data_IF_001552967257
#
_entry.id   IF_001552967257
#
_cell.length_a   1.000
_cell.length_b   1.000
_cell.length_c   1.000
_cell.angle_alpha   90.00
_cell.angle_beta   90.00
_cell.angle_gamma   90.00
#
_symmetry.space_group_name_H-M   'P 1'
#
loop_
_entity.id
_entity.type
_entity.pdbx_description
1 polymer ?
#
# COMPACT_ATOMS: atom_id res chain seq x y z
N UNK A 1 4.98 35.77 -1.15
CA UNK A 1 3.54 35.08 -1.78
C UNK A 1 3.33 34.83 -0.43
N UNK A 2 3.04 35.56 0.93
CA UNK A 2 2.14 35.24 1.80
C UNK A 2 0.92 33.80 1.90
N UNK A 3 1.06 32.90 1.87
CA UNK A 3 -0.12 31.92 2.41
C UNK A 3 -0.90 32.37 3.61
N UNK A 4 -2.15 33.58 3.65
CA UNK A 4 -2.88 33.62 4.95
C UNK A 4 -3.47 32.69 5.69
N UNK A 5 -3.36 31.81 5.30
CA UNK A 5 -3.95 30.31 5.83
C UNK A 5 -2.53 28.92 6.65
N UNK A 6 -1.63 29.61 6.53
CA UNK A 6 -0.13 29.25 6.98
C UNK A 6 0.09 28.01 6.11
N UNK A 7 0.94 26.73 6.71
CA UNK A 7 1.35 25.93 6.18
C UNK A 7 -0.49 24.40 5.80
N UNK A 8 -0.33 24.13 4.98
CA UNK A 8 -1.77 23.01 5.12
C UNK A 8 -1.40 22.10 5.99
N UNK A 9 -2.55 22.04 6.84
CA UNK A 9 -2.26 21.06 8.02
C UNK A 9 -3.19 19.99 7.42
N UNK A 10 -3.27 18.64 7.73
CA UNK A 10 -4.05 17.74 7.38
C UNK A 10 -4.69 17.71 8.17
N UNK A 11 -6.29 17.10 8.28
CA UNK A 11 -6.92 17.10 9.23
C UNK A 11 -6.91 15.68 9.84
N UNK A 12 -6.10 16.27 11.11
CA UNK A 12 -6.39 15.55 12.44
C UNK A 12 -7.93 15.38 13.00
N UNK A 13 -8.62 14.56 13.12
CA UNK A 13 -10.24 14.20 13.40
C UNK A 13 -9.67 13.26 14.83
N UNK A 14 -10.49 13.84 16.07
CA UNK A 14 -10.55 13.27 17.08
C UNK A 14 -9.36 12.98 18.11
N UNK A 15 -8.46 14.34 18.01
CA UNK A 15 -6.94 13.66 18.57
C UNK A 15 -5.86 12.69 18.18
N UNK A 16 -6.85 12.58 16.63
CA UNK A 16 -5.69 11.28 16.62
C UNK A 16 -4.56 12.04 15.45
N UNK A 17 -3.78 10.55 15.02
CA UNK A 17 -2.47 11.26 14.23
C UNK A 17 -3.06 11.77 12.70
N UNK A 18 -2.19 12.31 12.34
CA UNK A 18 -2.27 12.95 10.98
C UNK A 18 -2.46 11.67 9.90
N UNK A 19 -3.90 12.08 9.26
CA UNK A 19 -3.82 11.22 7.80
C UNK A 19 -3.35 11.57 6.63
N UNK A 20 -2.64 10.96 6.07
CA UNK A 20 -2.06 11.09 4.59
C UNK A 20 -3.20 10.34 3.35
N UNK A 21 -3.00 10.51 2.62
CA UNK A 21 -3.33 10.25 1.38
C UNK A 21 -1.95 9.34 0.62
N UNK A 22 -2.89 8.31 0.05
CA UNK A 22 -1.71 7.13 -1.09
C UNK A 22 -2.41 7.19 -2.07
N UNK A 23 -1.50 7.00 -2.69
CA UNK A 23 -1.51 6.30 -4.46
C UNK A 23 -0.75 5.26 -4.49
N UNK A 24 -1.41 4.30 -5.49
CA UNK A 24 -0.99 3.27 -6.07
C UNK A 24 -1.06 2.93 -7.33
N UNK A 25 -0.90 2.53 -8.69
CA UNK A 25 -1.33 1.88 -9.83
C UNK A 25 -0.92 0.54 -9.61
N UNK A 26 -1.87 -0.99 -9.52
CA UNK A 26 -2.05 -2.04 -9.59
C UNK A 26 -1.87 -2.49 -10.60
N UNK A 27 -0.55 -3.57 -10.94
CA UNK A 27 -0.96 -4.31 -12.00
C UNK A 27 -0.57 -6.06 -11.95
N UNK A 28 -1.00 -6.79 -12.42
CA UNK A 28 -1.30 -8.26 -12.00
C UNK A 28 -1.13 -9.57 -13.22
N UNK A 29 -2.27 -9.24 -14.31
CA UNK A 29 -1.94 -9.77 -15.34
C UNK A 29 -1.86 -8.96 -16.68
N UNK A 30 -0.42 -9.09 -16.94
CA UNK A 30 0.21 -8.45 -18.27
C UNK A 30 -0.69 -8.60 -19.30
N UNK A 31 -1.79 -9.43 -19.64
CA UNK A 31 -2.43 -9.75 -21.22
C UNK A 31 -3.55 -9.01 -20.76
N UNK A 32 -4.26 -8.79 -19.55
CA UNK A 32 -5.67 -7.80 -19.64
C UNK A 32 -4.78 -6.34 -19.52
N UNK A 33 -3.70 -5.64 -19.01
CA UNK A 33 -2.99 -4.48 -18.75
C UNK A 33 -2.87 -4.11 -19.78
N UNK A 34 -2.09 -4.90 -21.24
CA UNK A 34 -1.58 -4.47 -22.71
C UNK A 34 -3.53 -4.43 -23.37
N UNK A 35 -4.30 -4.66 -23.07
CA UNK A 35 -5.57 -4.41 -23.63
C UNK A 35 -5.81 -3.45 -23.21
N UNK A 36 -5.14 -2.22 -22.59
CA UNK A 36 -6.16 -0.94 -22.30
C UNK A 36 -5.77 -0.09 -23.39
N UNK A 37 -6.65 0.47 -23.41
CA UNK A 37 -6.65 1.84 -25.04
C UNK A 37 -7.00 1.31 -25.91
N UNK A 38 -7.13 -0.38 -25.82
CA UNK A 38 -6.93 -0.84 -27.36
C UNK A 38 -8.02 -1.91 -27.74
N UNK A 39 -8.75 -2.57 -26.37
CA UNK A 39 -9.84 -3.43 -26.40
C UNK A 39 -10.70 -3.16 -24.97
N UNK A 40 -10.05 -2.91 -24.24
CA UNK A 40 -10.44 -2.55 -22.50
C UNK A 40 -10.51 -0.94 -22.02
N UNK A 41 -10.78 -0.66 -21.22
CA UNK A 41 -10.83 0.75 -20.52
C UNK A 41 -10.04 1.83 -21.66
N UNK A 42 -11.30 2.46 -22.21
CA UNK A 42 -10.63 2.94 -23.33
C UNK A 42 -11.12 4.43 -23.23
N UNK A 43 -10.24 5.76 -23.51
CA UNK A 43 -10.43 7.03 -23.20
C UNK A 43 -11.42 7.49 -24.72
N UNK A 44 -12.40 7.82 -24.30
CA UNK A 44 -13.09 8.50 -25.22
C UNK A 44 -13.79 7.54 -26.98
N UNK A 45 -13.06 5.98 -26.42
CA UNK A 45 -13.46 5.17 -27.80
C UNK A 45 -14.42 4.44 -27.51
N UNK A 46 -15.33 4.35 -26.46
CA UNK A 46 -16.01 3.89 -25.71
C UNK A 46 -15.97 1.93 -25.24
N UNK A 47 -14.94 1.72 -25.21
CA UNK A 47 -14.24 0.34 -24.75
C UNK A 47 -14.46 0.22 -23.43
N UNK A 48 -15.02 -1.22 -22.89
CA UNK A 48 -15.90 -1.56 -21.79
C UNK A 48 -14.47 -0.61 -20.93
N UNK A 49 -14.80 -0.95 -19.64
CA UNK A 49 -13.93 -0.72 -18.27
C UNK A 49 -14.58 -1.82 -17.29
N UNK A 50 -14.59 -2.93 -17.41
CA UNK A 50 -15.49 -3.58 -16.76
C UNK A 50 -14.38 -4.10 -15.42
N UNK A 51 -14.98 -3.83 -13.78
CA UNK A 51 -14.69 -4.66 -12.56
C UNK A 51 -13.91 -5.88 -12.80
N UNK A 52 -12.47 -5.93 -12.00
CA UNK A 52 -11.65 -7.23 -11.62
C UNK A 52 -11.80 -7.46 -10.58
N UNK A 53 -12.43 -6.88 -9.88
CA UNK A 53 -12.35 -7.20 -8.37
C UNK A 53 -12.54 -5.64 -7.86
N UNK A 54 -12.46 -5.55 -6.13
CA UNK A 54 -12.32 -4.41 -5.42
C UNK A 54 -11.35 -4.28 -4.52
N UNK A 55 -10.94 -3.21 -3.81
CA UNK A 55 -10.30 -2.24 -2.84
C UNK A 55 -10.92 -1.68 -1.98
N UNK A 56 -10.82 -1.92 -0.72
CA UNK A 56 -11.22 -1.57 0.94
C UNK A 56 -10.36 -0.82 1.71
N UNK A 57 -10.85 -0.54 2.89
CA UNK A 57 -10.49 -0.46 4.16
C UNK A 57 -10.09 -1.88 4.87
N UNK A 58 -9.13 -1.62 5.78
CA UNK A 58 -9.37 -3.07 6.29
C UNK A 58 -9.95 -2.78 7.61
N UNK A 59 -10.87 -4.12 8.09
CA UNK A 59 -11.24 -4.56 9.44
C UNK A 59 -12.92 -4.62 9.20
N UNK A 60 -13.38 -5.31 10.36
CA UNK A 60 -15.04 -5.30 10.68
C UNK A 60 -15.91 -4.45 9.77
N UNK A 61 -15.61 -3.21 10.27
CA UNK A 61 -16.61 -1.71 9.69
C UNK A 61 -16.71 -1.96 8.54
N UNK A 62 -15.64 -2.34 7.53
CA UNK A 62 -15.98 -2.26 6.03
C UNK A 62 -16.12 -3.60 5.09
N UNK A 63 -16.22 -4.65 6.66
CA UNK A 63 -16.60 -6.09 6.19
C UNK A 63 -17.50 -6.29 4.83
N UNK A 64 -18.76 -5.58 5.19
CA UNK A 64 -19.94 -5.23 3.89
C UNK A 64 -19.65 -4.73 2.89
N UNK A 65 -18.86 -3.59 3.02
CA UNK A 65 -18.81 -3.11 1.43
C UNK A 65 -17.58 -3.57 0.79
N UNK A 66 -18.68 -3.78 -0.64
CA UNK A 66 -17.25 -3.73 -1.91
C UNK A 66 -15.97 -3.24 -1.46
N UNK A 67 -15.96 -1.31 -1.88
CA UNK A 67 -15.36 -0.74 -1.77
C UNK A 67 -15.35 0.18 -3.43
N UNK A 68 -14.56 0.67 -3.71
CA UNK A 68 -13.69 0.88 -4.98
C UNK A 68 -13.59 -0.35 -6.11
N UNK A 69 -14.06 -0.36 -7.45
CA UNK A 69 -14.29 -1.74 -7.85
C UNK A 69 -13.05 -1.09 -8.87
N UNK A 70 -11.98 -2.41 -8.66
CA UNK A 70 -10.46 -1.93 -9.50
C UNK A 70 -10.95 -2.46 -11.13
N UNK A 71 -9.87 -2.28 -11.83
CA UNK A 71 -10.60 -2.25 -13.37
C UNK A 71 -8.94 -2.16 -14.26
N UNK A 72 -8.62 -2.66 -15.68
CA UNK A 72 -7.43 -3.22 -15.86
C UNK A 72 -6.60 -1.84 -15.97
N UNK A 73 -7.16 -0.58 -15.99
CA UNK A 73 -6.38 0.53 -15.77
C UNK A 73 -6.27 0.99 -14.08
N UNK A 74 -6.27 0.41 -12.90
CA UNK A 74 -6.27 0.33 -11.61
C UNK A 74 -5.77 1.58 -10.80
N UNK A 75 -5.55 2.74 -11.23
CA UNK A 75 -5.02 3.76 -10.70
C UNK A 75 -6.16 4.26 -9.10
N UNK A 76 -5.50 3.71 -7.87
CA UNK A 76 -6.23 3.63 -7.17
C UNK A 76 -5.64 4.74 -5.80
N UNK A 77 -6.56 5.62 -5.14
CA UNK A 77 -6.01 6.68 -4.44
C UNK A 77 -6.96 6.64 -3.16
N UNK A 78 -6.28 7.28 -2.14
CA UNK A 78 -7.72 7.09 -0.58
C UNK A 78 -6.63 7.63 0.53
N UNK A 79 -6.96 7.83 1.49
CA UNK A 79 -6.72 7.98 2.82
C UNK A 79 -5.78 6.46 3.59
N UNK A 80 -4.60 7.17 3.58
CA UNK A 80 -3.45 5.82 4.18
C UNK A 80 -3.13 6.36 5.66
N UNK A 81 -2.43 5.60 6.07
CA UNK A 81 -1.92 5.43 7.84
C UNK A 81 -2.80 4.59 8.89
N UNK A 82 -4.05 4.40 8.52
CA UNK A 82 -4.70 3.67 8.73
C UNK A 82 -4.66 2.49 9.10
N UNK A 83 -5.61 1.27 8.80
CA UNK A 83 -5.33 -0.32 9.33
C UNK A 83 -4.70 -0.98 7.96
N UNK A 84 -4.69 -0.31 6.93
CA UNK A 84 -4.72 -0.56 5.56
C UNK A 84 -5.85 -0.99 4.62
N UNK A 85 -5.47 -1.28 2.96
CA UNK A 85 -6.36 -1.59 1.88
C UNK A 85 -5.92 -2.72 1.91
N UNK A 86 -7.53 -3.40 1.53
CA UNK A 86 -7.39 -5.03 1.33
C UNK A 86 -8.16 -5.14 -0.08
N UNK A 87 -7.21 -5.58 -0.76
CA UNK A 87 -7.27 -5.82 -2.44
C UNK A 87 -7.89 -7.57 -2.78
N UNK A 88 -9.24 -7.22 -3.73
CA UNK A 88 -9.74 -9.08 -3.20
C UNK A 88 -9.68 -8.86 -5.48
N UNK A 89 -8.96 -9.62 -6.05
CA UNK A 89 -9.44 -9.94 -7.56
C UNK A 89 -10.74 -10.58 -7.39
N UNK A 90 -11.11 -11.07 -8.46
CA UNK A 90 -12.38 -11.75 -8.63
C UNK A 90 -12.22 -12.94 -9.20
N UNK A 91 -11.22 -13.23 -9.98
CA UNK A 91 -10.26 -14.80 -10.31
C UNK A 91 -9.40 -15.14 -9.43
N UNK A 92 -9.29 -14.38 -8.01
CA UNK A 92 -8.10 -14.82 -6.83
C UNK A 92 -6.98 -14.13 -6.87
N UNK A 93 -6.38 -14.79 -5.66
CA UNK A 93 -4.92 -13.95 -5.76
C UNK A 93 -4.06 -13.67 -6.81
N UNK A 94 -3.35 -12.76 -7.39
CA UNK A 94 -2.47 -13.43 -8.79
C UNK A 94 -1.02 -13.42 -7.96
N UNK A 95 -0.30 -14.29 -8.87
CA UNK A 95 0.87 -15.00 -8.57
C UNK A 95 2.20 -14.06 -9.04
N UNK A 96 1.52 -12.92 -9.17
CA UNK A 96 3.02 -11.78 -9.65
C UNK A 96 2.14 -10.04 -9.89
N UNK A 97 2.00 -9.77 -8.97
CA UNK A 97 1.86 -8.19 -8.65
C UNK A 97 2.89 -7.05 -8.98
N UNK A 98 2.50 -5.98 -9.59
CA UNK A 98 3.41 -4.93 -9.59
C UNK A 98 2.28 -3.80 -8.98
N UNK A 99 3.10 -2.70 -8.27
CA UNK A 99 2.52 -1.63 -7.52
C UNK A 99 3.71 -0.52 -7.94
N UNK A 100 3.09 0.69 -9.03
CA UNK A 100 3.82 0.98 -9.78
C UNK A 100 3.07 3.01 -9.29
N UNK A 101 3.92 3.81 -9.76
CA UNK A 101 3.66 5.32 -9.89
C UNK A 101 3.09 5.41 -8.59
N UNK A 102 3.84 5.19 -7.25
CA UNK A 102 3.41 4.72 -5.93
C UNK A 102 3.22 6.20 -5.13
N UNK A 103 2.80 6.91 -4.60
CA UNK A 103 2.70 8.37 -4.01
C UNK A 103 2.26 7.91 -2.33
N UNK A 104 3.04 7.71 -1.59
CA UNK A 104 2.92 7.44 -0.12
C UNK A 104 4.48 7.99 0.62
N UNK A 105 3.43 9.12 1.62
CA UNK A 105 4.83 9.60 2.33
C UNK A 105 5.53 8.50 2.93
N UNK A 106 7.00 8.67 3.33
CA UNK A 106 7.15 8.05 4.23
C UNK A 106 6.49 8.25 5.87
N UNK A 107 6.31 9.38 6.27
CA UNK A 107 5.84 9.50 7.58
C UNK A 107 4.03 8.28 7.61
N UNK A 108 3.65 8.18 6.79
CA UNK A 108 1.96 7.16 6.63
C UNK A 108 2.46 6.84 5.73
N UNK A 109 2.71 4.93 6.42
CA UNK A 109 1.99 3.72 6.10
C UNK A 109 0.77 3.46 5.13
N UNK A 110 0.82 2.88 4.14
CA UNK A 110 -0.20 2.69 3.47
C UNK A 110 0.56 0.91 3.49
N UNK A 111 -0.54 0.23 4.07
CA UNK A 111 -0.77 -1.35 4.20
C UNK A 111 -1.27 -2.01 3.15
N UNK A 112 -0.80 -3.04 2.41
CA UNK A 112 -1.96 -3.80 1.77
C UNK A 112 -2.17 -5.14 1.71
N UNK A 113 -3.00 -5.55 2.08
CA UNK A 113 -3.47 -6.93 2.43
C UNK A 113 -4.23 -7.50 1.16
N UNK A 114 -3.87 -8.97 1.00
CA UNK A 114 -3.88 -9.40 -0.32
C UNK A 114 -3.76 -10.90 0.11
N UNK A 115 -5.55 -11.59 0.33
CA UNK A 115 -5.73 -12.93 0.83
C UNK A 115 -4.94 -14.23 -0.38
N UNK A 116 -3.84 -14.73 0.46
CA UNK A 116 -3.24 -15.68 -0.36
C UNK A 116 -3.77 -17.58 -0.03
N UNK A 117 -3.57 -18.57 -1.06
CA UNK A 117 -3.42 -19.68 -0.36
C UNK A 117 -2.82 -20.24 0.73
N UNK A 118 -3.28 -20.65 1.97
CA UNK A 118 -2.09 -20.59 2.95
C UNK A 118 -1.37 -21.44 2.37
N UNK A 119 0.09 -21.17 3.21
CA UNK A 119 1.37 -21.67 2.50
C UNK A 119 2.01 -20.80 1.28
N UNK A 120 1.42 -20.20 1.14
CA UNK A 120 1.71 -19.49 -0.08
C UNK A 120 3.33 -18.36 0.50
N UNK A 121 4.40 -18.81 -0.25
CA UNK A 121 5.63 -18.12 -0.19
C UNK A 121 5.76 -17.16 -1.00
N UNK A 122 6.58 -15.72 -0.54
CA UNK A 122 6.81 -14.48 -1.09
C UNK A 122 8.31 -14.26 -1.32
N UNK A 123 8.57 -13.90 -2.98
CA UNK A 123 9.81 -13.06 -3.19
C UNK A 123 9.02 -11.15 -3.13
N UNK A 124 9.28 -10.20 -2.76
CA UNK A 124 8.94 -8.80 -2.50
C UNK A 124 10.32 -8.27 -2.67
N UNK A 125 10.32 -7.25 -3.73
CA UNK A 125 11.30 -6.51 -4.03
C UNK A 125 10.87 -5.33 -4.76
N UNK A 126 11.41 -4.29 -4.15
CA UNK A 126 11.68 -2.66 -4.23
C UNK A 126 12.63 -2.75 -5.56
N UNK A 127 12.27 -1.87 -6.62
CA UNK A 127 13.09 -1.72 -7.79
C UNK A 127 13.44 -0.56 -8.17
N UNK A 128 14.18 0.43 -7.86
CA UNK A 128 14.55 1.20 -9.21
C UNK A 128 14.90 1.70 -10.33
N UNK A 129 14.22 2.28 -10.91
CA UNK A 129 14.40 2.90 -12.40
C UNK A 129 15.85 3.35 -12.51
N UNK A 130 15.99 3.13 -14.09
CA UNK A 130 17.64 4.40 -14.33
C UNK A 130 19.09 3.61 -13.57
N UNK A 131 19.15 2.68 -13.07
CA UNK A 131 19.82 2.30 -11.65
C UNK A 131 20.94 1.71 -12.70
N UNK A 132 21.98 1.90 -11.68
CA UNK A 132 23.38 0.88 -11.60
C UNK A 132 24.14 0.56 -10.96
N UNK A 133 24.23 -1.38 -10.51
CA UNK A 133 24.50 -1.36 -9.22
C UNK A 133 26.19 -1.49 -8.59
N UNK A 134 26.65 -0.43 -7.54
CA UNK A 134 28.36 -0.53 -7.61
C UNK A 134 28.11 -0.49 -6.09
N UNK A 135 29.54 -0.67 -5.37
CA UNK A 135 29.65 -0.67 -4.16
C UNK A 135 29.06 0.13 -3.13
N UNK A 136 28.63 1.98 -3.90
CA UNK A 136 27.16 2.47 -3.23
C UNK A 136 26.27 2.77 -3.34
N UNK A 137 25.76 2.14 -4.40
CA UNK A 137 24.07 2.14 -4.63
C UNK A 137 23.34 0.53 -5.15
N UNK A 138 22.70 0.27 -4.19
CA UNK A 138 21.71 -0.60 -4.71
C UNK A 138 20.22 -0.53 -5.43
N UNK A 139 20.24 -1.43 -6.47
CA UNK A 139 19.08 -0.93 -7.82
C UNK A 139 17.55 -1.76 -7.29
N UNK A 140 18.04 -2.61 -6.32
CA UNK A 140 16.66 -3.26 -5.24
C UNK A 140 16.59 -3.63 -3.72
N UNK A 141 15.88 -3.69 -3.23
CA UNK A 141 15.60 -3.98 -2.07
C UNK A 141 14.48 -5.36 -1.87
N UNK A 142 14.97 -6.32 -1.52
CA UNK A 142 14.26 -7.47 -1.11
C UNK A 142 13.47 -7.05 0.26
N UNK A 143 12.52 -7.61 0.53
CA UNK A 143 11.85 -7.20 1.61
C UNK A 143 11.71 -8.84 2.65
N UNK A 144 12.01 -8.49 3.58
CA UNK A 144 11.78 -9.18 4.92
C UNK A 144 10.67 -9.94 5.76
N UNK A 145 9.84 -11.24 5.79
CA UNK A 145 8.85 -11.24 6.36
C UNK A 145 9.27 -11.03 7.95
N UNK A 146 8.55 -10.45 8.87
CA UNK A 146 8.72 -10.23 10.03
C UNK A 146 7.22 -11.30 10.40
N UNK A 147 6.90 -11.53 11.81
CA UNK A 147 6.25 -11.79 12.98
C UNK A 147 4.75 -11.01 12.71
N UNK A 148 4.39 -10.41 12.81
CA UNK A 148 3.29 -9.54 12.77
C UNK A 148 2.87 -8.49 11.69
N UNK A 149 1.29 -8.07 12.09
CA UNK A 149 1.57 -6.59 10.86
C UNK A 149 1.99 -5.15 11.91
N UNK A 150 2.32 -5.83 13.11
CA UNK A 150 2.72 -4.63 13.80
C UNK A 150 3.82 -4.12 13.28
N UNK A 151 4.58 -4.98 13.04
CA UNK A 151 6.30 -5.00 12.64
C UNK A 151 6.00 -4.73 11.38
N UNK A 152 5.06 -4.98 10.36
CA UNK A 152 5.30 -4.60 9.33
C UNK A 152 5.00 -2.83 9.65
N UNK A 153 4.15 -2.42 10.01
CA UNK A 153 4.08 -1.01 10.13
C UNK A 153 5.41 0.28 10.83
N UNK A 154 5.53 -0.65 11.79
CA UNK A 154 6.69 0.39 12.55
C UNK A 154 7.95 -0.08 11.59
N UNK A 155 8.14 -0.77 10.44
CA UNK A 155 9.23 -1.11 9.82
C UNK A 155 9.89 0.17 9.42
N UNK A 156 11.17 0.30 8.55
CA UNK A 156 11.55 0.94 7.64
C UNK A 156 11.25 0.81 6.18
N UNK A 157 9.81 -0.45 6.44
CA UNK A 157 9.61 -0.14 4.97
C UNK A 157 9.82 -1.43 3.86
N UNK A 158 10.86 -2.03 4.41
CA UNK A 158 11.08 -3.55 3.63
C UNK A 158 11.18 -5.03 4.30
N UNK A 159 9.47 -4.94 5.04
CA UNK A 159 8.90 -5.83 5.50
C UNK A 159 7.81 -6.33 5.15
N UNK A 160 7.50 -7.54 5.40
CA UNK A 160 5.94 -7.96 4.58
C UNK A 160 5.83 -8.85 6.25
N UNK A 161 4.15 -9.33 6.04
CA UNK A 161 3.65 -10.38 7.44
C UNK A 161 2.97 -11.14 6.57
N UNK A 162 2.70 -12.63 7.02
CA UNK A 162 1.76 -13.24 6.26
C UNK A 162 1.03 -14.40 7.36
N UNK A 163 -0.34 -14.09 7.38
CA UNK A 163 -0.95 -14.81 8.72
C UNK A 163 -1.07 -16.08 8.28
N UNK A 164 -0.04 -17.15 9.09
CA UNK A 164 -0.26 -18.58 8.72
C UNK A 164 -1.92 -18.85 8.47
N UNK A 165 -2.72 -18.62 9.65
CA UNK A 165 -4.02 -18.93 9.59
C UNK A 165 -4.88 -18.80 8.34
N UNK A 166 -5.02 -17.36 8.39
CA UNK A 166 -5.73 -17.21 6.97
C UNK A 166 -5.21 -16.92 5.72
N UNK A 167 -3.65 -16.48 5.50
CA UNK A 167 -2.75 -16.59 4.28
C UNK A 167 -2.81 -14.95 3.89
N UNK A 168 -3.55 -14.34 4.46
CA UNK A 168 -3.12 -12.85 4.58
C UNK A 168 -1.96 -12.24 4.62
N UNK A 169 -1.69 -12.12 2.83
CA UNK A 169 0.03 -11.41 2.81
C UNK A 169 -0.36 -9.76 3.71
N UNK A 170 0.44 -9.13 4.15
CA UNK A 170 0.33 -8.00 4.35
C UNK A 170 1.55 -6.98 4.45
N UNK A 171 1.73 -5.98 3.27
CA UNK A 171 2.97 -5.54 3.19
C UNK A 171 2.61 -4.13 2.97
N UNK A 172 4.14 -3.61 3.46
CA UNK A 172 4.12 -1.82 3.34
C UNK A 172 4.63 -1.53 2.07
N UNK A 173 3.57 -0.86 1.48
CA UNK A 173 3.65 0.23 0.26
C UNK A 173 4.73 1.40 0.75
N UNK A 174 5.65 1.28 -0.45
CA UNK A 174 6.88 2.70 0.04
C UNK A 174 6.61 3.47 -1.22
N UNK A 175 6.60 4.54 -1.52
CA UNK A 175 7.32 5.61 -2.10
C UNK A 175 8.74 4.95 -2.68
N UNK A 176 9.19 4.28 -3.63
CA UNK A 176 10.58 4.31 -4.17
C UNK A 176 11.21 4.76 -4.72
N UNK A 177 12.70 5.30 -4.05
CA UNK A 177 13.58 6.22 -4.86
C UNK A 177 13.90 6.45 -6.74
N UNK A 178 14.02 6.64 -7.55
CA UNK A 178 14.21 6.74 -8.95
C UNK A 178 14.87 6.02 -9.13
N UNK A 179 16.16 6.21 -8.90
CA UNK A 179 17.54 5.96 -9.66
C UNK A 179 18.60 5.27 -8.56
N UNK A 180 17.85 4.76 -7.47
CA UNK A 180 18.67 4.04 -6.51
C UNK A 180 17.61 2.80 -5.24
N UNK A 181 17.62 2.30 -4.45
CA UNK A 181 17.26 1.96 -3.39
C UNK A 181 17.88 2.08 -2.24
N UNK A 182 19.19 1.97 -2.40
CA UNK A 182 20.21 1.67 -1.23
C UNK A 182 21.08 2.19 -1.50
N UNK A 183 22.04 2.79 -0.34
CA UNK A 183 23.20 3.52 -0.19
C UNK A 183 24.22 3.05 0.61
N UNK A 184 25.11 1.93 0.41
CA UNK A 184 24.34 0.60 -0.08
C UNK A 184 23.43 0.15 0.72
N UNK A 185 23.26 0.16 2.16
CA UNK A 185 22.17 -0.88 2.42
C UNK A 185 21.02 0.36 2.19
N UNK A 186 20.11 -0.34 2.87
CA UNK A 186 18.73 0.11 2.63
C UNK A 186 17.94 1.23 3.72
N UNK A 187 16.97 2.29 3.08
CA UNK A 187 16.94 3.45 4.02
C UNK A 187 15.52 3.89 3.18
N UNK A 188 14.67 4.18 4.17
CA UNK A 188 13.38 4.81 3.72
C UNK A 188 13.82 6.28 3.59
N UNK A 189 13.17 6.52 2.26
CA UNK A 189 13.74 8.01 1.90
C UNK A 189 12.57 9.14 2.19
N UNK A 190 13.07 10.41 2.85
CA UNK A 190 12.20 10.95 3.20
C UNK A 190 12.03 12.21 2.55
N UNK A 191 11.63 13.21 2.06
CA UNK A 191 11.21 14.43 1.74
C UNK A 191 12.52 15.24 1.57
N UNK A 192 13.71 14.61 2.46
CA UNK A 192 14.74 15.80 2.11
C UNK A 192 16.40 14.64 1.85
N UNK A 193 15.83 13.52 1.51
CA UNK A 193 17.27 12.38 1.04
C UNK A 193 17.40 12.78 0.24
N UNK A 194 18.65 12.86 0.02
CA UNK A 194 19.49 13.10 -1.15
C UNK A 194 19.91 12.27 -2.02
N UNK A 195 19.78 12.97 -3.65
CA UNK A 195 19.71 11.89 -4.79
C UNK A 195 21.24 11.07 -4.69
N UNK A 196 21.17 10.30 -5.78
CA UNK A 196 22.37 9.85 -6.12
C UNK A 196 23.61 11.03 -6.89
N UNK A 197 24.71 10.73 -6.30
CA UNK A 197 25.70 11.43 -6.49
C UNK A 197 25.09 13.49 -6.19
N UNK A 198 24.91 13.52 -5.03
CA UNK A 198 23.72 14.63 -4.27
C UNK A 198 23.23 15.24 -5.20
N UNK A 199 22.62 15.04 -6.89
CA UNK A 199 21.79 15.45 -7.09
C UNK A 199 20.43 15.34 -6.79
N UNK A 200 19.82 16.53 -6.87
CA UNK A 200 18.59 16.77 -6.45
C UNK A 200 18.21 15.93 -5.11
N UNK A 201 17.08 15.24 -5.41
CA UNK A 201 16.27 14.38 -4.16
C UNK A 201 16.25 13.16 -4.42
N UNK A 202 16.27 12.27 -3.57
CA UNK A 202 15.92 10.90 -3.75
C UNK A 202 14.32 10.14 -4.34
N UNK A 203 13.35 11.27 -3.90
CA UNK A 203 11.80 11.41 -4.26
C UNK A 203 11.92 12.42 -4.35
N UNK A 204 10.97 12.20 -5.96
CA UNK A 204 9.84 13.60 -6.53
C UNK A 204 9.12 13.56 -5.58
N UNK A 205 9.20 15.10 -5.46
CA UNK A 205 7.72 15.96 -4.64
C UNK A 205 7.55 17.31 -5.47
N UNK A 206 6.33 17.77 -4.94
CA UNK A 206 5.63 18.50 -5.13
C UNK A 206 5.83 19.84 -3.92
N UNK A 207 6.32 20.57 -4.06
CA UNK A 207 6.48 21.90 -2.68
C UNK A 207 6.11 22.70 -3.26
N UNK A 208 5.20 23.61 -2.10
CA UNK A 208 4.74 24.89 -2.44
C UNK A 208 4.19 25.18 -1.09
N UNK A 209 4.55 26.49 -0.80
CA UNK A 209 4.04 27.39 0.98
C UNK A 209 4.81 26.77 1.81
N UNK A 210 5.50 25.54 1.68
CA UNK A 210 6.82 24.46 3.00
C UNK A 210 5.38 23.48 3.15
N UNK A 211 4.26 23.02 1.80
CA UNK A 211 3.92 21.43 2.13
C UNK A 211 4.47 20.99 1.07
N UNK A 212 4.73 19.71 1.39
CA UNK A 212 5.66 18.77 0.73
C UNK A 212 4.69 17.40 0.25
N UNK A 213 4.38 17.29 -1.00
CA UNK A 213 3.77 15.96 -1.35
C UNK A 213 4.74 15.01 -2.68
N UNK A 214 4.56 13.85 -1.78
CA UNK A 214 5.27 12.40 -2.99
C UNK A 214 5.02 12.84 -3.86
N UNK A 215 5.90 12.47 -5.37
CA UNK A 215 5.01 13.04 -6.92
C UNK A 215 5.54 11.66 -7.58
N UNK A 216 4.86 10.98 -8.05
CA UNK A 216 4.84 9.64 -8.42
C UNK A 216 6.18 10.01 -9.30
N UNK A 217 6.74 8.57 -9.75
CA UNK A 217 8.26 8.48 -10.42
C UNK A 217 7.60 7.43 -11.20
N UNK A 218 8.39 7.91 -12.76
CA UNK A 218 7.73 6.74 -13.82
C UNK A 218 9.06 5.29 -13.69
N UNK A 219 8.36 4.40 -13.48
CA UNK A 219 9.81 3.04 -13.46
C UNK A 219 10.09 2.78 -12.42
N UNK A 220 10.05 2.96 -11.44
CA UNK A 220 10.11 2.05 -9.95
C UNK A 220 8.76 1.92 -9.68
N UNK A 221 9.16 0.36 -8.90
CA UNK A 221 7.93 -0.05 -8.68
C UNK A 221 8.45 -1.18 -7.52
N UNK A 222 7.26 -1.79 -6.78
CA UNK A 222 7.38 -2.98 -5.72
C UNK A 222 6.90 -4.14 -6.36
N UNK A 223 7.77 -5.22 -6.71
CA UNK A 223 7.20 -5.99 -7.56
C UNK A 223 7.04 -7.81 -6.15
N UNK A 224 5.65 -8.09 -6.17
CA UNK A 224 5.20 -9.43 -5.35
C UNK A 224 4.86 -10.53 -6.36
N UNK A 225 6.00 -11.33 -5.82
CA UNK A 225 5.72 -12.85 -6.64
C UNK A 225 5.44 -13.78 -5.51
N UNK A 226 4.49 -14.36 -5.86
CA UNK A 226 3.87 -15.63 -5.05
C UNK A 226 4.33 -16.81 -5.36
N UNK A 227 4.41 -17.95 -5.02
CA UNK A 227 5.04 -19.25 -4.96
C UNK A 227 4.08 -20.57 -5.02
N UNK A 228 2.84 -19.55 -5.51
CA UNK A 228 1.66 -20.71 -5.00
C UNK A 228 1.41 -21.34 -7.03
N UNK A 229 0.85 -22.40 -7.00
CA UNK A 229 0.70 -22.91 -8.42
C UNK A 229 -0.34 -22.05 -8.97
N UNK A 230 0.33 -21.99 -10.14
CA UNK A 230 -0.74 -21.36 -11.49
C UNK A 230 -2.02 -21.73 -12.05
N UNK A 231 -3.51 -20.83 -11.33
CA UNK A 231 -4.54 -21.72 -12.48
C UNK A 231 -4.32 -21.61 -13.78
N UNK A 232 -5.84 -21.74 -14.59
CA UNK A 232 -6.15 -22.00 -15.67
C UNK A 232 -5.69 -20.68 -16.36
N UNK A 233 -6.22 -19.63 -16.21
CA UNK A 233 -5.37 -18.17 -16.23
C UNK A 233 -4.10 -17.90 -15.49
N UNK A 234 -3.52 -18.27 -15.95
CA UNK A 234 -1.77 -18.34 -15.53
C UNK A 234 -1.28 -17.08 -14.55
N UNK A 235 -2.00 -15.73 -14.86
CA UNK A 235 -1.72 -14.96 -14.06
C UNK A 235 -1.98 -14.79 -12.60
N UNK A 236 -3.02 -15.63 -11.78
CA UNK A 236 -3.38 -16.25 -10.58
C UNK A 236 -3.69 -17.47 -10.12
N UNK A 237 -3.44 -17.31 -8.59
CA UNK A 237 -3.13 -18.50 -8.23
C UNK A 237 -4.16 -19.71 -8.54
N UNK A 238 -4.14 -20.76 -8.37
CA UNK A 238 -5.15 -21.91 -9.09
C UNK A 238 -6.18 -22.37 -7.68
N UNK A 239 -5.69 -21.74 -6.28
CA UNK A 239 -6.84 -22.18 -5.33
C UNK A 239 -7.22 -20.87 -4.94
N UNK A 240 -8.68 -20.68 -5.63
CA UNK A 240 -9.40 -19.64 -5.03
C UNK A 240 -9.52 -19.20 -3.72
N UNK A 241 -9.63 -18.09 -3.51
CA UNK A 241 -10.32 -17.72 -1.64
C UNK A 241 -11.39 -17.23 -1.39
N UNK A 242 -11.86 -18.56 -1.27
CA UNK A 242 -13.69 -18.42 -1.51
C UNK A 242 -14.38 -17.88 -0.91
N UNK A 243 -13.75 -16.63 0.53
CA UNK A 243 -13.77 -16.27 1.59
C UNK A 243 -13.60 -14.81 1.37
N UNK A 244 -14.68 -13.53 1.72
CA UNK A 244 -14.42 -12.17 1.80
C UNK A 244 -13.51 -12.19 2.94
N UNK A 245 -12.04 -11.29 2.43
CA UNK A 245 -10.94 -11.46 3.52
C UNK A 245 -11.55 -10.25 4.65
N UNK A 246 -11.52 -10.82 5.51
CA UNK A 246 -11.69 -9.75 6.94
C UNK A 246 -9.93 -10.21 7.69
N UNK A 247 -9.61 -8.74 7.75
CA UNK A 247 -8.88 -8.63 8.47
C UNK A 247 -9.00 -8.25 9.82
N UNK A 248 -8.69 -8.74 10.99
CA UNK A 248 -8.82 -8.07 12.06
C UNK A 248 -7.89 -7.38 12.37
N UNK A 249 -8.44 -6.07 12.55
CA UNK A 249 -7.62 -4.99 12.77
C UNK A 249 -7.54 -4.45 14.45
N UNK A 250 -8.58 -4.91 15.05
CA UNK A 250 -9.00 -4.39 16.56
C UNK A 250 -8.06 -5.60 17.80
N UNK A 251 -7.57 -4.88 18.50
CA UNK A 251 -7.34 -5.56 19.91
C UNK A 251 -8.62 -6.59 20.22
N UNK A 252 -8.47 -7.59 21.39
CA UNK A 252 -9.70 -8.04 21.70
C UNK A 252 -10.60 -7.33 22.81
N UNK A 253 -12.01 -7.25 22.73
CA UNK A 253 -12.71 -6.44 23.54
C UNK A 253 -12.86 -5.20 22.93
N UNK A 254 -12.48 -5.11 21.24
CA UNK A 254 -12.42 -3.63 20.90
C UNK A 254 -13.01 -3.39 19.72
N UNK A 255 -13.85 -3.06 19.06
CA UNK A 255 -14.54 -2.22 18.25
C UNK A 255 -14.27 -1.13 16.86
N UNK A 256 -14.11 -1.17 15.71
CA UNK A 256 -13.34 -0.42 14.66
C UNK A 256 -14.13 0.38 14.14
N UNK A 257 -14.53 1.44 15.07
CA UNK A 257 -15.11 3.03 15.23
C UNK A 257 -14.42 3.77 13.52
N UNK A 258 -13.73 3.47 13.30
CA UNK A 258 -12.99 4.34 11.94
C UNK A 258 -12.08 3.92 11.33
N UNK A 259 -11.43 4.13 10.05
CA UNK A 259 -10.23 3.62 9.16
C UNK A 259 -9.40 3.03 9.81
N UNK A 260 -8.62 3.83 11.15
CA UNK A 260 -7.81 4.24 11.89
C UNK A 260 -7.52 3.79 13.22
N UNK A 261 -9.04 3.55 13.82
CA UNK A 261 -9.38 3.72 15.43
C UNK A 261 -10.07 2.24 15.80
N UNK A 262 -9.67 1.53 17.17
CA UNK A 262 -10.57 0.98 17.05
C UNK A 262 -10.77 1.55 19.18
N UNK A 263 -12.33 1.19 19.38
CA UNK A 263 -12.65 1.68 20.69
C UNK A 263 -13.18 0.52 21.97
N UNK A 264 -12.56 0.74 22.78
CA UNK A 264 -12.88 -0.61 23.83
C UNK A 264 -14.52 -1.03 23.64
N UNK A 265 -15.43 -2.01 23.93
CA UNK A 265 -16.69 -1.97 24.03
C UNK A 265 -17.11 -1.83 25.48
N UNK A 266 -16.12 -2.42 26.26
CA UNK A 266 -16.68 -1.96 28.05
C UNK A 266 -16.08 -0.55 28.51
N UNK A 267 -15.19 0.96 27.73
CA UNK A 267 -14.67 1.68 28.18
C UNK A 267 -15.07 2.70 26.44
N UNK A 268 -16.02 3.58 25.93
CA UNK A 268 -15.81 3.86 25.02
C UNK A 268 -14.56 5.11 24.65
N UNK A 269 -14.30 5.51 26.02
CA UNK A 269 -13.64 6.34 26.02
C UNK A 269 -12.24 6.35 26.18
N UNK A 270 -11.83 5.01 26.00
CA UNK A 270 -10.64 3.83 25.78
C UNK A 270 -10.38 3.89 24.09
N UNK A 271 -9.84 4.25 23.58
CA UNK A 271 -9.55 3.88 21.79
C UNK A 271 -7.87 4.00 21.69
N UNK A 272 -7.48 2.96 21.03
CA UNK A 272 -6.08 2.67 19.91
C UNK A 272 -6.62 3.06 18.54
N UNK A 273 -5.38 3.78 18.26
CA UNK A 273 -5.08 4.32 16.42
C UNK A 273 -4.28 3.16 16.14
N UNK A 274 -4.25 2.79 14.63
CA UNK A 274 -3.76 2.13 13.92
C UNK A 274 -2.01 2.12 14.35
N UNK A 275 -1.84 2.72 14.58
CA UNK A 275 -0.11 3.18 14.68
C UNK A 275 -0.01 2.65 16.23
N UNK A 276 -0.94 2.07 16.89
CA UNK A 276 -0.46 1.84 18.43
C UNK A 276 -0.51 3.02 19.62
N UNK A 277 -0.84 4.39 19.15
CA UNK A 277 -1.17 5.02 19.91
C UNK A 277 -2.00 5.43 20.61
N UNK A 278 -2.89 5.76 21.84
CA UNK A 278 -4.13 5.47 22.81
C UNK A 278 -4.29 7.13 23.18
N UNK A 279 -5.82 7.03 23.31
CA UNK A 279 -6.46 8.24 23.56
C UNK A 279 -7.36 7.54 24.10
N UNK A 280 -7.32 8.34 25.47
CA UNK A 280 -8.49 8.86 26.54
C UNK A 280 -9.29 9.78 26.03
N UNK A 281 -10.20 9.89 25.21
CA UNK A 281 -10.67 11.24 25.17
C UNK A 281 -11.45 11.34 25.99
N UNK A 282 -11.44 12.36 27.08
CA UNK A 282 -11.86 12.94 27.97
C UNK A 282 -12.63 14.40 26.80
N UNK A 283 -13.99 14.35 26.70
CA UNK A 283 -15.07 15.05 26.30
C UNK A 283 -15.03 16.49 26.47
#
# INVERSE_FOLDING_TARGET
IYDPHGPLNFIKQSNGPERGLGHIKVRWDDAIHGEVGVTVCGNGNSYPCPTLGYIKHAGEKFASDNGLPVTANADIAGPVGGYGWVLQLDQGAPVSMKLELIEVRWDTPLLLHVQYPIGTGFTIEAHAAWCSTDQYYSCKEPFQQVGSVADVRSSLGNTYYVNPTTGVLTVRVIQTPQSFIGNPDWFLPDNNSVGKWGNGYAIDRFERGGVYLPKMSYGPYLQIDASCAAGSNQAFCADQVLQSVIVDVCPNGYSQVAYDKCCSDSDPLLCEFADGTNTNTQR
#
